data_IF_013991293331
#
_entry.id   IF_013991293331
#
_cell.length_a   1.000
_cell.length_b   1.000
_cell.length_c   1.000
_cell.angle_alpha   90.00
_cell.angle_beta   90.00
_cell.angle_gamma   90.00
#
_symmetry.space_group_name_H-M   'P 1'
#
loop_
_entity.id
_entity.type
_entity.pdbx_description
1 polymer ?
#
# COMPACT_ATOMS: atom_id res chain seq x y z
N UNK A 1 -60.64 51.13 32.24
CA UNK A 1 -60.21 49.56 32.14
C UNK A 1 -59.14 49.92 31.10
N UNK A 2 -57.64 49.85 31.30
CA UNK A 2 -57.07 49.92 30.72
C UNK A 2 -55.75 49.28 30.33
N UNK A 3 -55.42 48.54 29.24
CA UNK A 3 -55.13 47.00 29.39
C UNK A 3 -53.44 47.26 28.91
N UNK A 4 -52.11 47.73 29.73
CA UNK A 4 -51.00 47.43 29.33
C UNK A 4 -50.38 46.82 28.54
N UNK A 5 -49.48 46.96 27.54
CA UNK A 5 -49.15 46.21 26.62
C UNK A 5 -47.50 46.30 26.59
N UNK A 6 -47.18 45.44 27.45
CA UNK A 6 -45.53 45.56 27.77
C UNK A 6 -44.80 44.88 26.68
N UNK A 7 -44.16 45.97 26.19
CA UNK A 7 -42.80 45.29 24.69
C UNK A 7 -41.26 44.87 25.88
N UNK A 8 -40.84 43.53 25.43
CA UNK A 8 -39.90 43.53 25.98
C UNK A 8 -38.80 44.03 24.88
N UNK A 9 -37.51 44.25 25.12
CA UNK A 9 -36.61 45.31 25.13
C UNK A 9 -35.33 44.21 24.32
N UNK A 10 -35.20 44.32 23.45
CA UNK A 10 -34.09 43.03 22.46
C UNK A 10 -32.78 43.78 23.31
N UNK A 11 -31.97 42.75 23.85
CA UNK A 11 -30.61 43.02 24.34
C UNK A 11 -29.56 42.14 23.39
N UNK A 12 -29.94 42.44 22.24
CA UNK A 12 -28.40 41.66 21.77
C UNK A 12 -26.80 41.55 22.06
N UNK A 13 -26.67 41.35 22.70
CA UNK A 13 -24.88 41.32 23.33
C UNK A 13 -24.09 40.08 21.85
N UNK A 14 -23.45 41.18 21.07
CA UNK A 14 -22.76 40.00 20.50
C UNK A 14 -21.49 39.63 21.47
N UNK A 15 -21.87 38.23 21.74
CA UNK A 15 -20.61 37.84 22.58
C UNK A 15 -19.33 37.79 21.90
N UNK A 16 -18.71 38.20 21.97
CA UNK A 16 -16.93 38.22 21.22
C UNK A 16 -16.58 36.81 21.27
N UNK A 17 -16.23 35.90 20.27
CA UNK A 17 -15.65 34.60 20.42
C UNK A 17 -14.64 34.37 21.35
N UNK A 18 -14.91 33.81 22.70
CA UNK A 18 -13.84 33.65 23.29
C UNK A 18 -12.35 32.60 23.11
N UNK A 19 -11.49 32.97 23.66
CA UNK A 19 -9.72 32.92 23.17
C UNK A 19 -9.47 31.60 22.83
N UNK A 20 -9.32 30.39 22.00
CA UNK A 20 -8.91 29.28 22.23
C UNK A 20 -7.40 29.34 23.09
N UNK A 21 -7.28 28.44 23.97
CA UNK A 21 -6.07 28.17 24.56
C UNK A 21 -4.83 28.05 24.07
N UNK A 22 -3.61 28.11 24.51
CA UNK A 22 -2.49 27.93 23.09
C UNK A 22 -2.21 26.65 22.93
N UNK A 23 -2.51 26.08 23.72
CA UNK A 23 -2.60 24.35 23.56
C UNK A 23 -3.27 23.60 21.99
N UNK A 24 -4.23 24.21 21.75
CA UNK A 24 -5.00 24.00 21.08
C UNK A 24 -4.52 24.65 19.56
N UNK A 25 -3.86 25.80 19.61
CA UNK A 25 -3.58 26.83 18.59
C UNK A 25 -2.40 25.86 18.50
N UNK A 26 -1.53 25.35 19.30
CA UNK A 26 -0.51 24.71 18.49
C UNK A 26 -0.66 23.18 17.79
N UNK A 27 -1.75 22.63 18.47
CA UNK A 27 -2.08 21.45 18.35
C UNK A 27 -2.68 21.53 16.80
N UNK A 28 -3.78 22.93 16.45
CA UNK A 28 -3.97 23.05 14.79
C UNK A 28 -2.68 23.29 14.05
N UNK A 29 -1.77 24.09 14.72
CA UNK A 29 -0.13 24.29 13.83
C UNK A 29 0.45 22.97 13.91
N UNK A 30 0.47 22.24 14.71
CA UNK A 30 1.53 20.90 15.02
C UNK A 30 0.56 20.14 13.51
N UNK A 31 -0.70 19.79 13.51
CA UNK A 31 -1.56 19.77 12.71
C UNK A 31 -1.13 19.90 10.96
N UNK A 32 -1.27 21.36 10.95
CA UNK A 32 -1.22 21.86 10.10
C UNK A 32 0.02 22.21 9.47
N UNK A 33 1.10 22.29 10.17
CA UNK A 33 2.56 21.71 9.94
C UNK A 33 2.83 20.06 9.44
N UNK A 34 2.23 18.94 10.27
CA UNK A 34 2.07 18.15 9.42
C UNK A 34 1.60 17.66 8.12
N UNK A 35 0.76 18.95 7.77
CA UNK A 35 0.28 18.78 6.50
C UNK A 35 0.71 19.16 5.17
N UNK A 36 1.26 20.08 5.62
CA UNK A 36 2.61 20.74 4.88
C UNK A 36 3.47 20.20 4.11
N UNK A 37 3.71 18.66 5.10
CA UNK A 37 4.73 17.60 4.39
C UNK A 37 3.59 16.97 3.34
N UNK A 38 3.80 17.56 2.22
CA UNK A 38 3.31 17.29 0.68
C UNK A 38 4.09 16.59 0.75
N UNK A 39 3.73 15.11 1.09
CA UNK A 39 4.62 13.76 0.81
C UNK A 39 3.67 13.52 -0.27
N UNK A 40 4.14 13.79 -1.27
CA UNK A 40 3.56 12.35 -2.86
C UNK A 40 4.06 11.15 -1.96
N UNK A 41 2.68 10.13 -1.78
CA UNK A 41 3.07 9.14 -1.34
C UNK A 41 3.59 8.43 -2.65
N UNK A 42 4.63 8.39 -3.07
CA UNK A 42 5.32 7.37 -4.14
C UNK A 42 4.98 6.15 -3.11
N UNK A 43 4.61 5.18 -4.13
CA UNK A 43 4.69 3.46 -3.83
C UNK A 43 6.27 3.72 -3.57
N UNK A 44 7.05 2.92 -2.16
CA UNK A 44 8.13 2.57 -1.69
C UNK A 44 8.58 1.77 -3.42
N UNK A 45 9.45 1.62 -3.89
CA UNK A 45 9.89 1.03 -5.05
C UNK A 45 10.12 -0.64 -4.78
N UNK A 46 9.90 -1.17 -5.30
CA UNK A 46 10.48 -2.80 -5.22
C UNK A 46 10.91 -3.15 -5.87
N UNK A 47 11.76 -4.16 -6.12
CA UNK A 47 12.79 -4.98 -6.67
C UNK A 47 12.19 -6.16 -7.21
N UNK A 48 11.08 -6.36 -8.30
CA UNK A 48 10.74 -7.51 -8.74
C UNK A 48 12.38 -8.44 -9.90
N UNK A 49 12.08 -9.51 -9.31
CA UNK A 49 12.95 -10.86 -9.22
C UNK A 49 12.08 -11.82 -9.98
N UNK A 50 12.49 -11.65 -11.62
CA UNK A 50 11.35 -12.78 -11.84
C UNK A 50 12.02 -13.82 -12.40
N UNK A 51 12.08 -15.07 -12.20
CA UNK A 51 12.51 -16.52 -13.32
C UNK A 51 11.85 -16.94 -13.91
N UNK A 52 11.98 -17.30 -15.37
CA UNK A 52 11.18 -18.42 -16.24
C UNK A 52 12.30 -19.33 -16.62
N UNK A 53 11.70 -20.71 -16.00
CA UNK A 53 12.38 -21.84 -16.16
C UNK A 53 11.83 -22.83 -17.00
N UNK A 54 12.56 -23.03 -17.96
CA UNK A 54 11.58 -24.04 -19.65
C UNK A 54 12.39 -25.76 -19.21
N UNK A 55 11.37 -26.29 -19.91
CA UNK A 55 11.60 -27.97 -19.73
C UNK A 55 12.84 -28.24 -20.64
N UNK A 56 13.43 -27.61 -21.60
CA UNK A 56 15.11 -27.51 -22.30
C UNK A 56 16.09 -27.16 -21.57
N UNK A 57 16.19 -26.71 -20.18
CA UNK A 57 17.02 -26.56 -19.17
C UNK A 57 16.77 -25.13 -19.07
N UNK A 58 16.49 -23.95 -20.09
CA UNK A 58 16.68 -22.67 -20.23
C UNK A 58 16.06 -22.05 -19.00
N UNK A 59 16.80 -21.08 -18.97
CA UNK A 59 16.30 -20.37 -17.75
C UNK A 59 16.27 -18.39 -17.96
N UNK A 60 15.92 -17.93 -17.83
CA UNK A 60 15.95 -16.26 -17.83
C UNK A 60 15.48 -15.88 -16.74
N UNK A 61 16.19 -14.97 -16.05
CA UNK A 61 16.13 -14.55 -14.81
C UNK A 61 16.09 -12.58 -15.11
N UNK A 62 15.24 -11.94 -14.54
CA UNK A 62 14.38 -10.79 -15.09
C UNK A 62 15.16 -9.70 -13.95
N UNK A 63 15.52 -8.85 -13.30
CA UNK A 63 15.49 -7.70 -12.18
C UNK A 63 15.24 -6.67 -12.85
N UNK A 64 14.07 -5.77 -12.07
CA UNK A 64 13.99 -4.35 -12.08
C UNK A 64 14.39 -3.43 -11.09
N UNK A 65 14.94 -2.02 -11.21
CA UNK A 65 15.24 -1.66 -10.59
C UNK A 65 14.81 -0.10 -10.87
N UNK A 66 14.22 0.72 -9.93
CA UNK A 66 14.22 2.50 -10.12
C UNK A 66 15.30 2.74 -9.52
N UNK A 67 15.62 4.05 -10.33
CA UNK A 67 16.93 4.99 -9.24
C UNK A 67 16.31 5.25 -7.53
N UNK A 68 15.50 5.18 -7.49
CA UNK A 68 15.04 5.90 -6.38
C UNK A 68 15.21 4.55 -5.25
N UNK A 69 15.36 3.74 -5.42
CA UNK A 69 15.75 2.51 -5.17
C UNK A 69 17.22 2.51 -3.78
N UNK A 70 17.86 3.41 -4.00
CA UNK A 70 19.32 3.63 -3.29
C UNK A 70 19.46 5.28 -2.98
N UNK A 71 18.26 5.10 -2.95
CA UNK A 71 17.89 7.18 -2.39
C UNK A 71 17.63 6.87 -0.79
N UNK A 72 18.54 7.85 0.03
CA UNK A 72 18.37 7.40 1.33
C UNK A 72 16.85 7.35 1.71
N UNK A 73 16.10 7.69 1.01
CA UNK A 73 14.73 7.52 1.39
C UNK A 73 13.85 7.75 0.49
N UNK A 74 14.29 5.72 -0.29
CA UNK A 74 13.13 5.77 -1.38
C UNK A 74 11.87 6.27 -1.37
N UNK A 75 10.48 6.31 -0.74
CA UNK A 75 9.54 6.65 -0.23
C UNK A 75 9.07 8.48 -0.94
N UNK A 76 10.02 8.76 -0.71
CA UNK A 76 10.44 10.54 -0.77
C UNK A 76 11.06 11.32 -2.02
N UNK A 77 11.99 10.18 -2.61
CA UNK A 77 12.55 10.60 -3.94
C UNK A 77 11.81 10.48 -5.04
N UNK A 78 12.01 11.70 -5.98
CA UNK A 78 11.18 11.63 -7.14
C UNK A 78 11.90 10.61 -7.69
N UNK A 79 10.99 10.48 -8.47
CA UNK A 79 11.17 9.35 -10.47
C UNK A 79 12.31 10.09 -10.93
N UNK A 80 12.65 9.17 -11.72
CA UNK A 80 13.79 9.95 -12.79
C UNK A 80 12.63 10.16 -13.92
N UNK A 81 12.11 10.86 -14.42
CA UNK A 81 11.30 10.67 -15.43
C UNK A 81 12.23 10.82 -17.10
N UNK A 82 11.54 10.23 -17.68
CA UNK A 82 11.92 9.95 -19.64
C UNK A 82 12.39 11.52 -19.73
N UNK A 83 11.96 12.74 -19.66
CA UNK A 83 12.20 13.94 -19.97
C UNK A 83 13.43 14.30 -19.36
N UNK A 84 14.07 13.92 -18.22
CA UNK A 84 15.14 14.36 -17.78
C UNK A 84 16.13 13.65 -18.02
N UNK A 85 16.06 11.90 -18.29
CA UNK A 85 17.04 11.11 -18.57
C UNK A 85 17.03 11.17 -20.17
N UNK A 86 16.60 11.86 -20.85
CA UNK A 86 16.64 12.20 -22.32
C UNK A 86 17.86 13.15 -22.83
N UNK A 87 18.45 13.75 -21.69
CA UNK A 87 18.86 14.81 -21.60
C UNK A 87 20.49 14.12 -20.91
N UNK A 88 20.28 12.84 -20.66
CA UNK A 88 21.70 12.48 -19.85
C UNK A 88 22.61 12.17 -21.18
N UNK A 89 23.78 12.04 -20.74
CA UNK A 89 25.01 11.58 -22.12
C UNK A 89 25.45 10.37 -21.85
N UNK A 90 25.95 9.86 -22.45
CA UNK A 90 26.23 8.32 -22.23
C UNK A 90 26.90 7.91 -21.19
N UNK A 91 28.04 8.83 -20.85
CA UNK A 91 28.88 8.53 -19.80
C UNK A 91 27.50 9.00 -17.99
N UNK A 92 26.88 9.87 -18.37
CA UNK A 92 25.90 9.36 -17.14
C UNK A 92 25.12 8.62 -17.26
N UNK A 93 24.38 7.89 -18.36
CA UNK A 93 23.69 6.43 -18.60
C UNK A 93 24.39 5.48 -17.80
N UNK A 94 26.10 5.30 -18.12
CA UNK A 94 26.65 4.68 -18.02
C UNK A 94 26.74 4.49 -16.19
N UNK A 95 27.31 5.64 -15.89
CA UNK A 95 27.10 5.94 -14.35
C UNK A 95 25.98 5.50 -13.84
N UNK A 96 25.05 5.43 -14.09
CA UNK A 96 23.45 5.24 -13.39
C UNK A 96 23.48 3.67 -13.81
N UNK A 97 23.91 2.97 -14.68
CA UNK A 97 23.87 1.38 -14.85
C UNK A 97 25.01 0.67 -13.75
N UNK A 98 26.21 1.43 -13.67
CA UNK A 98 27.32 1.21 -12.43
C UNK A 98 26.69 1.48 -11.10
N UNK A 99 26.03 1.72 -10.63
CA UNK A 99 25.15 2.45 -9.58
C UNK A 99 23.79 1.74 -9.09
N UNK A 100 23.37 1.11 -10.18
CA UNK A 100 22.04 0.10 -10.31
C UNK A 100 22.89 -1.53 -9.77
N UNK A 101 23.81 -1.56 -10.86
CA UNK A 101 24.47 -2.82 -10.45
C UNK A 101 25.41 -3.17 -8.91
N UNK A 102 26.09 -2.27 -8.48
CA UNK A 102 26.61 -2.23 -7.19
C UNK A 102 25.46 -2.71 -6.28
N UNK A 103 24.46 -1.36 -6.39
CA UNK A 103 22.86 -1.60 -5.35
C UNK A 103 22.75 -3.29 -5.62
N UNK A 104 22.40 -3.54 -6.25
CA UNK A 104 21.33 -5.58 -7.51
C UNK A 104 22.87 -6.00 -6.12
N UNK A 105 24.02 -5.99 -6.31
CA UNK A 105 25.12 -6.55 -6.07
C UNK A 105 25.29 -6.93 -4.57
N UNK A 106 25.26 -5.33 -3.95
CA UNK A 106 25.41 -5.66 -2.45
C UNK A 106 23.80 -5.62 -1.79
N UNK A 107 22.54 -6.07 -2.18
CA UNK A 107 21.85 -5.79 -1.30
C UNK A 107 20.77 -7.41 -2.12
N UNK A 108 20.66 -7.65 -2.94
CA UNK A 108 20.15 -9.05 -3.85
C UNK A 108 20.83 -10.10 -3.88
N UNK A 109 20.63 -10.95 -3.23
CA UNK A 109 21.48 -12.39 -3.45
C UNK A 109 20.79 -13.13 -4.01
N UNK A 110 21.11 -13.40 -5.60
CA UNK A 110 20.63 -14.82 -6.25
C UNK A 110 21.21 -16.39 -5.85
N UNK A 111 20.08 -16.90 -5.75
CA UNK A 111 21.16 -18.52 -5.64
C UNK A 111 20.43 -20.02 -6.10
N UNK A 112 21.75 -20.16 -7.06
CA UNK A 112 20.96 -22.00 -7.48
C UNK A 112 21.66 -22.94 -6.82
N UNK A 113 20.85 -23.66 -5.82
CA UNK A 113 21.03 -25.37 -5.54
C UNK A 113 21.87 -25.73 -6.18
N UNK A 114 22.76 -26.58 -5.78
CA UNK A 114 23.60 -26.65 -4.87
C UNK A 114 24.46 -25.81 -4.64
N UNK A 115 24.51 -24.89 -6.18
CA UNK A 115 25.54 -24.43 -6.56
C UNK A 115 26.40 -23.36 -5.52
N UNK A 116 24.92 -22.49 -4.66
CA UNK A 116 25.18 -21.35 -3.72
C UNK A 116 24.60 -19.53 -4.85
N UNK A 117 25.41 -19.11 -4.06
CA UNK A 117 25.06 -17.65 -4.95
C UNK A 117 25.86 -17.57 -6.20
N UNK A 118 25.21 -17.01 -7.17
CA UNK A 118 25.49 -16.51 -8.22
C UNK A 118 25.77 -15.00 -8.41
N UNK A 119 26.38 -14.38 -9.41
CA UNK A 119 26.35 -13.01 -9.91
C UNK A 119 26.22 -13.13 -11.44
N UNK A 120 24.70 -13.23 -11.81
CA UNK A 120 24.61 -13.36 -13.75
C UNK A 120 25.07 -11.84 -13.86
N UNK A 121 25.59 -11.98 -15.34
CA UNK A 121 25.74 -10.61 -15.77
C UNK A 121 24.93 -9.72 -16.42
N UNK A 122 23.84 -9.68 -16.32
CA UNK A 122 22.70 -8.75 -16.83
C UNK A 122 23.00 -7.54 -17.83
N UNK A 123 22.21 -8.04 -18.75
CA UNK A 123 21.65 -6.92 -19.84
C UNK A 123 20.90 -6.03 -19.80
N UNK A 124 21.12 -4.73 -19.46
CA UNK A 124 20.09 -3.80 -18.65
C UNK A 124 19.74 -3.23 -20.36
N UNK A 125 18.33 -2.89 -20.60
CA UNK A 125 17.66 -2.19 -20.97
C UNK A 125 17.13 -1.02 -19.80
N UNK A 126 16.50 0.59 -20.45
CA UNK A 126 15.61 1.10 -19.73
C UNK A 126 14.15 0.81 -20.40
N UNK A 127 13.14 1.14 -19.45
CA UNK A 127 11.63 1.23 -19.80
C UNK A 127 11.22 1.49 -18.69
N UNK A 128 9.70 2.01 -19.10
CA UNK A 128 8.89 3.10 -18.47
C UNK A 128 8.22 1.80 -17.05
N UNK A 129 7.80 2.24 -16.12
CA UNK A 129 7.45 1.52 -14.77
C UNK A 129 6.22 0.99 -15.28
N UNK A 130 5.51 0.54 -16.53
CA UNK A 130 4.68 0.10 -16.71
C UNK A 130 5.13 -1.19 -17.73
N UNK A 131 6.32 -1.64 -17.74
CA UNK A 131 7.15 -2.40 -18.87
C UNK A 131 7.10 -1.98 -19.91
N UNK A 132 6.61 -0.92 -20.77
CA UNK A 132 6.73 -0.71 -22.30
C UNK A 132 7.94 0.21 -22.27
N UNK A 133 8.23 0.46 -23.57
CA UNK A 133 9.09 1.21 -23.70
C UNK A 133 9.31 2.84 -23.58
N UNK A 134 9.91 3.35 -23.24
CA UNK A 134 9.87 4.75 -22.77
C UNK A 134 9.08 5.69 -23.90
N UNK A 135 8.17 6.08 -23.63
CA UNK A 135 7.57 7.03 -24.72
C UNK A 135 7.12 8.39 -24.14
N UNK A 136 6.70 8.49 -23.13
CA UNK A 136 5.98 9.72 -22.67
C UNK A 136 6.88 10.72 -22.12
N UNK A 137 6.84 11.51 -21.72
CA UNK A 137 7.85 12.47 -20.83
C UNK A 137 7.99 12.29 -19.50
N UNK A 138 7.10 12.04 -19.11
CA UNK A 138 6.51 11.50 -17.77
C UNK A 138 6.73 10.15 -17.23
N UNK A 139 6.75 9.20 -18.15
CA UNK A 139 7.44 8.05 -17.52
C UNK A 139 8.53 7.77 -17.21
N UNK A 140 8.40 7.13 -15.69
CA UNK A 140 9.38 6.97 -14.93
C UNK A 140 10.18 5.89 -15.44
N UNK A 141 11.26 6.31 -15.37
CA UNK A 141 12.31 5.44 -15.77
C UNK A 141 13.36 4.48 -14.82
N UNK A 142 12.79 2.79 -15.24
CA UNK A 142 13.29 1.50 -14.96
C UNK A 142 14.29 0.75 -15.61
N UNK A 143 15.94 0.39 -14.93
CA UNK A 143 16.24 -0.49 -15.84
C UNK A 143 15.70 -2.15 -15.52
N UNK A 144 15.62 -2.45 -16.86
CA UNK A 144 15.82 -4.04 -16.51
C UNK A 144 16.76 -4.67 -16.99
N UNK A 145 17.74 -5.75 -16.10
CA UNK A 145 18.20 -6.24 -16.36
C UNK A 145 17.66 -8.16 -16.48
N UNK A 146 18.31 -8.38 -17.88
CA UNK A 146 17.92 -9.77 -18.00
C UNK A 146 19.24 -10.53 -18.10
N UNK A 147 19.54 -11.61 -17.97
CA UNK A 147 20.24 -12.87 -17.89
C UNK A 147 19.27 -14.47 -18.50
N UNK A 148 20.14 -14.50 -19.36
CA UNK A 148 19.76 -16.00 -20.15
C UNK A 148 20.82 -16.57 -19.68
N UNK A 149 20.44 -17.99 -19.59
CA UNK A 149 21.66 -19.09 -19.28
C UNK A 149 20.64 -20.35 -19.60
N UNK A 150 21.52 -21.24 -20.04
CA UNK A 150 21.74 -22.62 -19.37
C UNK A 150 21.59 -23.15 -18.15
N UNK A 151 20.95 -23.50 -17.17
CA UNK A 151 20.90 -24.57 -16.07
C UNK A 151 21.88 -25.33 -16.29
N UNK A 152 22.75 -25.27 -14.89
CA UNK A 152 23.88 -26.29 -15.15
C UNK A 152 23.39 -27.80 -14.73
N UNK A 153 24.21 -28.68 -14.50
CA UNK A 153 23.55 -30.04 -14.19
C UNK A 153 23.67 -29.86 -12.94
N UNK A 154 22.82 -31.00 -12.29
CA UNK A 154 22.64 -31.09 -10.90
C UNK A 154 22.20 -29.78 -10.08
N UNK A 155 21.33 -28.82 -11.14
CA UNK A 155 20.60 -27.66 -9.96
C UNK A 155 19.31 -28.15 -10.17
N UNK A 156 18.86 -27.95 -8.52
CA UNK A 156 18.06 -28.47 -7.69
C UNK A 156 16.84 -27.56 -7.60
N UNK A 157 17.47 -26.28 -7.33
CA UNK A 157 16.85 -25.27 -6.81
C UNK A 157 16.87 -23.76 -6.87
N UNK A 158 16.04 -22.95 -7.22
CA UNK A 158 16.02 -21.75 -6.92
C UNK A 158 15.69 -20.69 -5.93
N UNK A 159 16.50 -19.58 -5.40
CA UNK A 159 16.00 -19.13 -4.64
C UNK A 159 16.28 -17.27 -4.62
N UNK A 160 16.12 -16.37 -4.26
CA UNK A 160 16.61 -14.95 -3.76
C UNK A 160 16.33 -14.69 -2.27
N UNK A 161 17.95 -13.89 -1.70
CA UNK A 161 17.65 -13.66 -0.41
C UNK A 161 17.91 -11.86 -0.56
N UNK A 162 16.91 -11.28 -0.22
CA UNK A 162 17.29 -9.98 0.25
C UNK A 162 18.08 -9.55 1.25
N UNK A 163 19.40 -8.79 1.53
CA UNK A 163 19.95 -8.47 2.05
C UNK A 163 19.85 -7.02 3.19
N UNK A 164 20.29 -7.43 4.41
CA UNK A 164 20.08 -5.87 5.15
C UNK A 164 21.29 -4.78 4.28
N UNK A 165 20.72 -3.58 5.17
CA UNK A 165 21.17 -1.72 4.93
C UNK A 165 20.56 -1.51 3.03
N UNK A 166 19.40 -2.01 3.01
CA UNK A 166 18.20 -0.83 1.94
C UNK A 166 16.99 -0.96 2.62
N UNK A 167 15.89 0.03 2.00
CA UNK A 167 14.77 0.21 2.45
C UNK A 167 13.70 -0.29 1.29
N UNK A 168 13.98 -0.69 0.34
CA UNK A 168 13.50 -1.48 -0.53
C UNK A 168 12.86 -3.07 0.03
N UNK A 169 11.77 -3.60 -1.03
CA UNK A 169 11.31 -4.81 -0.95
C UNK A 169 11.69 -5.78 -1.75
N UNK A 170 12.11 -7.18 -2.04
CA UNK A 170 12.57 -7.80 -3.29
C UNK A 170 10.99 -8.55 -3.41
N UNK A 171 10.67 -8.25 -4.64
CA UNK A 171 9.37 -8.96 -5.01
C UNK A 171 9.63 -10.38 -5.75
N UNK A 172 9.84 -12.02 -5.47
CA UNK A 172 9.92 -12.93 -6.15
C UNK A 172 9.13 -13.73 -6.47
N UNK A 173 8.78 -13.83 -8.27
CA UNK A 173 7.87 -14.23 -8.88
C UNK A 173 9.17 -15.15 -9.83
N UNK A 174 8.08 -16.28 -10.22
CA UNK A 174 8.60 -17.19 -10.72
C UNK A 174 7.94 -17.77 -12.17
N UNK A 175 8.09 -18.47 -13.31
CA UNK A 175 7.45 -18.66 -14.27
C UNK A 175 8.04 -20.02 -14.82
N UNK A 176 6.80 -21.39 -14.79
CA UNK A 176 7.78 -22.63 -15.05
C UNK A 176 7.16 -23.17 -16.16
N UNK A 177 7.72 -23.46 -17.56
CA UNK A 177 7.05 -23.50 -18.66
C UNK A 177 5.72 -22.94 -19.39
N UNK A 178 6.22 -21.53 -18.89
CA UNK A 178 5.28 -20.75 -19.59
C UNK A 178 3.93 -20.98 -18.33
N UNK A 179 4.01 -20.97 -17.21
CA UNK A 179 3.11 -21.20 -16.30
C UNK A 179 3.34 -20.78 -14.92
N UNK A 180 3.28 -19.62 -14.46
CA UNK A 180 3.35 -18.73 -13.35
C UNK A 180 3.01 -19.70 -12.27
N UNK A 181 4.29 -20.03 -11.70
CA UNK A 181 4.80 -20.24 -10.15
C UNK A 181 3.32 -19.69 -9.02
N UNK A 182 2.10 -20.32 -8.47
CA UNK A 182 1.81 -19.90 -7.47
C UNK A 182 1.84 -19.08 -6.58
N UNK A 183 3.52 -19.27 -6.34
CA UNK A 183 3.68 -18.49 -4.51
C UNK A 183 4.89 -17.44 -4.86
N UNK A 184 4.08 -16.30 -4.87
CA UNK A 184 5.11 -15.50 -4.72
C UNK A 184 6.21 -14.98 -3.38
N UNK A 185 6.80 -14.55 -3.73
CA UNK A 185 7.32 -13.82 -1.91
C UNK A 185 7.79 -12.42 -1.61
N UNK A 186 7.18 -11.80 -1.20
CA UNK A 186 7.76 -10.02 -1.06
C UNK A 186 8.75 -10.31 0.40
N UNK A 187 10.49 -10.07 0.12
CA UNK A 187 11.14 -10.43 0.73
C UNK A 187 11.69 -8.49 1.47
N UNK A 188 11.45 -8.89 2.89
CA UNK A 188 12.15 -7.56 3.29
C UNK A 188 13.44 -7.43 3.82
N UNK A 189 14.10 -6.42 3.97
CA UNK A 189 15.63 -6.41 4.30
C UNK A 189 15.86 -7.74 5.15
N UNK A 190 17.02 -8.81 4.94
CA UNK A 190 17.40 -9.69 5.63
C UNK A 190 16.68 -11.06 6.09
N UNK A 191 15.62 -10.98 4.92
CA UNK A 191 14.92 -12.45 4.44
C UNK A 191 15.34 -12.68 3.11
N UNK A 192 14.82 -14.39 3.25
CA UNK A 192 14.62 -14.79 1.85
C UNK A 192 13.62 -15.91 1.63
N UNK A 193 13.69 -15.63 -0.01
CA UNK A 193 12.59 -16.19 -0.68
C UNK A 193 12.39 -18.09 -0.53
N UNK A 194 11.04 -18.90 -0.49
CA UNK A 194 10.91 -20.19 -0.47
C UNK A 194 12.09 -20.48 -1.77
N UNK A 195 12.74 -21.90 -1.57
CA UNK A 195 13.35 -22.27 -2.93
C UNK A 195 12.29 -22.75 -4.04
N UNK A 196 12.59 -22.52 -5.08
CA UNK A 196 11.89 -23.16 -6.10
C UNK A 196 12.58 -24.82 -6.42
N UNK A 197 11.79 -25.11 -6.50
CA UNK A 197 12.39 -26.89 -7.43
C UNK A 197 12.37 -26.88 -8.71
N UNK A 198 13.93 -27.41 -9.06
CA UNK A 198 13.97 -26.79 -10.89
C UNK A 198 14.32 -28.69 -11.13
N UNK A 199 14.33 -29.49 -10.23
CA UNK A 199 14.62 -30.66 -10.05
C UNK A 199 14.56 -31.77 -11.32
N UNK A 200 12.57 -31.31 -11.31
CA UNK A 200 12.80 -32.14 -13.41
C UNK A 200 12.90 -31.11 -14.27
N UNK A 201 13.79 -30.18 -14.08
CA UNK A 201 13.72 -28.99 -15.28
C UNK A 201 15.25 -29.68 -15.53
N UNK A 202 16.16 -30.47 -15.00
CA UNK A 202 17.54 -30.39 -15.58
C UNK A 202 18.25 -32.06 -15.45
N UNK A 203 17.16 -32.94 -15.83
CA UNK A 203 17.07 -34.47 -16.00
C UNK A 203 16.94 -34.50 -17.25
N UNK A 204 17.55 -34.70 -18.35
CA UNK A 204 17.78 -35.63 -19.52
C UNK A 204 16.47 -36.09 -19.65
N UNK A 205 15.20 -36.19 -21.06
CA UNK A 205 14.26 -36.94 -21.09
C UNK A 205 14.45 -38.10 -21.19
N UNK A 206 14.43 -38.71 -20.10
CA UNK A 206 14.30 -40.80 -19.99
C UNK A 206 12.48 -40.58 -20.23
N UNK A 207 12.67 -41.41 -21.82
CA UNK A 207 11.10 -41.46 -22.09
C UNK A 207 10.68 -42.67 -21.23
N UNK A 208 9.71 -41.96 -20.67
CA UNK A 208 8.56 -42.69 -19.79
C UNK A 208 7.53 -41.98 -19.20
N UNK A 209 6.73 -41.53 -20.20
CA UNK A 209 5.18 -40.93 -19.38
C UNK A 209 4.21 -41.22 -18.43
N UNK A 210 5.09 -40.55 -16.97
CA UNK A 210 4.18 -40.69 -16.11
C UNK A 210 4.18 -39.25 -15.85
N UNK A 211 2.61 -38.63 -15.89
CA UNK A 211 2.05 -37.89 -15.26
C UNK A 211 2.64 -36.94 -13.42
N UNK A 212 3.62 -36.94 -14.01
CA UNK A 212 3.76 -36.42 -12.13
C UNK A 212 3.19 -35.54 -11.89
N UNK A 213 2.22 -35.47 -11.09
CA UNK A 213 1.48 -34.78 -10.34
C UNK A 213 2.55 -33.51 -9.48
N UNK A 214 2.42 -32.55 -10.09
CA UNK A 214 3.80 -31.55 -8.72
C UNK A 214 2.88 -31.84 -7.25
N UNK A 215 3.58 -32.98 -6.95
CA UNK A 215 3.02 -32.78 -5.58
C UNK A 215 2.70 -31.61 -4.71
N UNK A 216 1.95 -31.05 -4.86
CA UNK A 216 1.65 -29.77 -3.87
C UNK A 216 2.23 -30.61 -2.60
N UNK A 217 3.49 -30.35 -1.59
CA UNK A 217 4.02 -30.60 -0.64
C UNK A 217 2.81 -29.52 0.27
N UNK A 218 2.13 -29.97 0.82
CA UNK A 218 1.12 -29.12 1.51
C UNK A 218 2.16 -29.60 3.00
N UNK A 219 2.87 -27.91 2.88
CA UNK A 219 3.54 -28.04 4.42
C UNK A 219 2.25 -27.14 4.81
N UNK A 220 1.96 -27.78 6.13
CA UNK A 220 0.72 -26.98 6.98
C UNK A 220 1.34 -25.89 7.56
N UNK A 221 2.80 -25.66 7.65
CA UNK A 221 3.35 -24.94 8.20
C UNK A 221 4.01 -22.92 6.99
N UNK A 222 3.66 -23.41 5.90
CA UNK A 222 3.70 -22.42 5.06
C UNK A 222 2.02 -21.25 5.02
N UNK A 223 1.36 -22.16 5.01
CA UNK A 223 -0.19 -21.66 5.04
C UNK A 223 -0.38 -20.73 6.30
N UNK A 224 0.41 -21.00 8.24
CA UNK A 224 0.14 -20.36 8.61
C UNK A 224 1.02 -18.90 8.71
N UNK A 225 2.01 -18.86 8.36
CA UNK A 225 3.31 -18.15 7.84
C UNK A 225 3.09 -16.96 7.18
N UNK A 226 2.42 -17.67 6.12
CA UNK A 226 1.63 -16.44 4.74
C UNK A 226 0.46 -15.83 5.67
N UNK A 227 -0.40 -16.71 6.08
CA UNK A 227 -1.41 -15.48 6.68
C UNK A 227 -0.73 -14.40 7.68
N UNK A 228 -0.03 -14.73 8.80
CA UNK A 228 0.24 -13.69 9.19
C UNK A 228 1.32 -12.52 8.87
N UNK A 229 1.59 -12.91 7.57
CA UNK A 229 2.63 -11.93 6.62
C UNK A 229 1.62 -11.35 6.29
N UNK A 230 0.50 -11.42 5.89
CA UNK A 230 -0.82 -10.69 5.28
C UNK A 230 -1.61 -10.09 5.96
N UNK A 231 -1.33 -10.71 7.64
CA UNK A 231 -2.20 -9.71 8.46
C UNK A 231 -1.23 -8.32 8.76
N UNK A 232 0.13 -8.71 8.71
CA UNK A 232 0.84 -7.58 9.00
C UNK A 232 0.85 -6.39 8.10
N UNK A 233 1.06 -7.11 6.67
CA UNK A 233 0.59 -6.13 5.16
C UNK A 233 -0.16 -5.68 5.80
N UNK A 234 -1.50 -5.79 5.72
CA UNK A 234 -2.40 -5.27 6.15
C UNK A 234 -3.14 -4.27 6.95
N UNK A 235 -2.16 -4.44 8.42
CA UNK A 235 -1.70 -3.55 9.90
C UNK A 235 -1.16 -2.57 9.33
N UNK A 236 0.21 -2.90 8.09
CA UNK A 236 1.00 -1.59 8.01
C UNK A 236 0.36 -0.95 6.75
N UNK A 237 -0.31 -1.16 5.66
CA UNK A 237 -1.29 -0.59 4.86
C UNK A 237 -2.18 0.33 5.83
N UNK A 238 -2.48 0.42 6.99
CA UNK A 238 -3.20 1.60 7.59
C UNK A 238 -2.10 1.86 8.54
N UNK A 239 -1.31 1.82 9.32
CA UNK A 239 -0.33 2.10 9.98
C UNK A 239 1.45 1.89 10.24
N UNK A 240 2.19 2.80 9.69
CA UNK A 240 2.25 4.04 9.20
C UNK A 240 1.35 4.36 7.83
N UNK A 241 1.39 3.62 7.03
CA UNK A 241 1.38 3.76 5.69
C UNK A 241 -0.03 4.21 5.25
N UNK A 242 -0.64 4.37 5.34
CA UNK A 242 -2.38 4.52 5.08
C UNK A 242 -2.83 5.74 5.63
N UNK A 243 -2.31 7.34 5.15
CA UNK A 243 -2.77 8.41 5.92
C UNK A 243 -4.35 8.89 5.73
N UNK A 244 -4.66 8.30 4.43
CA UNK A 244 -6.19 8.40 3.63
C UNK A 244 -7.04 7.90 5.27
N UNK A 245 -6.65 6.50 5.15
CA UNK A 245 -7.31 5.58 6.14
C UNK A 245 -7.40 6.04 7.70
N UNK A 246 -5.92 6.44 7.82
CA UNK A 246 -5.83 7.02 9.57
C UNK A 246 -7.05 8.22 10.21
N UNK A 247 -6.95 9.40 8.34
CA UNK A 247 -7.65 10.23 8.88
C UNK A 247 -9.24 10.32 8.86
N UNK A 248 -9.42 8.89 7.82
CA UNK A 248 -10.72 8.64 7.67
C UNK A 248 -11.33 8.14 8.40
N UNK A 249 -10.51 7.12 9.81
CA UNK A 249 -10.69 6.10 10.86
C UNK A 249 -11.08 7.06 12.00
N UNK A 250 -10.42 8.16 12.04
CA UNK A 250 -10.17 9.45 13.19
C UNK A 250 -11.65 10.44 12.44
N UNK A 251 -11.84 10.51 11.33
CA UNK A 251 -13.60 11.08 11.21
C UNK A 251 -14.58 10.22 11.69
N UNK A 252 -14.47 8.74 11.75
CA UNK A 252 -15.25 7.97 12.06
C UNK A 252 -15.57 8.65 13.40
N UNK A 253 -14.37 8.41 14.58
CA UNK A 253 -14.05 8.32 15.83
C UNK A 253 -14.84 9.53 16.24
N UNK A 254 -14.45 10.39 16.02
CA UNK A 254 -14.93 11.79 16.37
C UNK A 254 -16.10 12.05 16.80
N UNK A 255 -17.44 11.30 15.74
CA UNK A 255 -18.46 11.33 15.98
C UNK A 255 -19.11 10.38 16.71
N UNK A 256 -18.59 9.26 16.90
CA UNK A 256 -19.06 8.08 18.04
C UNK A 256 -17.82 7.60 18.74
N UNK A 257 -18.26 8.30 20.28
CA UNK A 257 -17.39 7.66 21.43
C UNK A 257 -17.45 6.03 21.57
N UNK A 258 -18.94 5.80 21.30
CA UNK A 258 -18.86 4.42 22.07
C UNK A 258 -18.99 3.09 21.17
N UNK A 259 -18.49 2.48 22.01
CA UNK A 259 -17.65 0.90 21.29
C UNK A 259 -18.68 0.78 20.35
N UNK A 260 -19.44 0.31 20.38
CA UNK A 260 -20.51 -0.23 19.00
C UNK A 260 -20.58 0.55 18.10
N UNK A 261 -21.03 1.77 17.82
CA UNK A 261 -21.28 2.58 16.91
C UNK A 261 -19.49 2.33 16.05
N UNK A 262 -18.67 2.15 16.56
CA UNK A 262 -17.03 2.97 16.21
C UNK A 262 -17.06 1.21 15.73
N UNK A 263 -17.60 -0.01 16.17
CA UNK A 263 -17.00 -1.40 15.54
C UNK A 263 -18.18 -1.62 14.82
N UNK A 264 -19.11 -1.23 14.24
CA UNK A 264 -20.32 -1.28 13.46
C UNK A 264 -19.78 -0.66 12.41
N UNK A 265 -19.04 0.67 12.53
CA UNK A 265 -18.68 1.94 10.89
C UNK A 265 -16.99 1.07 10.54
N UNK A 266 -16.63 0.43 11.49
CA UNK A 266 -14.70 0.11 11.21
C UNK A 266 -15.20 -1.37 10.27
N UNK A 267 -16.18 -2.37 10.46
CA UNK A 267 -16.37 -3.37 10.52
C UNK A 267 -17.48 -3.64 8.61
N UNK A 268 -17.99 -2.39 9.08
CA UNK A 268 -19.09 -2.23 7.49
C UNK A 268 -18.17 -1.50 6.65
N UNK A 269 -16.66 -1.03 6.70
CA UNK A 269 -15.66 -0.25 6.03
C UNK A 269 -14.83 -1.30 5.72
N UNK A 270 -14.59 -2.34 6.64
CA UNK A 270 -13.50 -3.91 6.11
C UNK A 270 -14.16 -4.20 5.39
N UNK A 271 -15.70 -4.58 5.54
CA UNK A 271 -16.23 -5.86 4.84
C UNK A 271 -16.44 -5.08 3.48
N UNK A 272 -16.43 -3.84 3.08
CA UNK A 272 -16.93 -3.33 1.93
C UNK A 272 -15.48 -3.08 0.95
N UNK A 273 -14.58 -3.02 1.94
CA UNK A 273 -13.15 -2.76 0.92
C UNK A 273 -12.90 -4.62 0.66
N UNK A 274 -12.93 -5.31 1.71
CA UNK A 274 -12.84 -6.21 0.86
C UNK A 274 -13.39 -7.29 -0.18
N UNK A 275 -14.90 -6.70 -0.30
CA UNK A 275 -15.77 -7.06 -1.63
C UNK A 275 -14.75 -6.78 -2.82
N UNK A 276 -14.60 -5.30 -2.72
CA UNK A 276 -14.03 -4.78 -3.96
C UNK A 276 -12.57 -4.47 -4.60
N UNK A 277 -11.60 -4.86 -3.15
CA UNK A 277 -10.07 -5.95 -3.38
C UNK A 277 -10.04 -6.87 -3.88
N UNK A 278 -11.75 -8.30 -3.47
CA UNK A 278 -11.77 -9.32 -4.14
C UNK A 278 -11.81 -9.24 -5.53
N UNK A 279 -13.02 -8.45 -5.74
CA UNK A 279 -13.17 -8.31 -7.10
C UNK A 279 -12.69 -7.82 -7.93
N UNK A 280 -11.73 -6.71 -7.51
CA UNK A 280 -10.25 -6.02 -8.62
C UNK A 280 -8.94 -7.50 -8.63
N UNK A 281 -8.81 -8.15 -7.27
CA UNK A 281 -7.91 -9.02 -7.46
C UNK A 281 -8.60 -9.96 -8.31
N UNK A 282 -9.30 -10.72 -8.53
CA UNK A 282 -9.53 -11.68 -9.41
C UNK A 282 -9.93 -11.01 -10.75
N UNK A 283 -9.76 -9.79 -11.23
CA UNK A 283 -9.86 -9.00 -12.82
C UNK A 283 -11.26 -8.82 -12.93
N UNK A 284 -12.16 -8.58 -12.00
CA UNK A 284 -13.48 -8.57 -12.12
C UNK A 284 -13.50 -7.07 -12.62
N UNK A 285 -13.17 -6.26 -11.93
CA UNK A 285 -13.23 -4.52 -11.67
C UNK A 285 -12.07 -4.40 -11.80
N UNK A 286 -11.61 -2.86 -13.00
CA UNK A 286 -10.23 -2.06 -12.85
C UNK A 286 -10.65 -1.05 -12.91
N UNK A 287 -10.14 0.00 -11.94
CA UNK A 287 -10.29 1.40 -11.98
C UNK A 287 -9.27 2.15 -11.90
N UNK A 288 -8.76 3.43 -12.60
CA UNK A 288 -7.94 3.59 -12.55
C UNK A 288 -7.00 4.95 -11.55
N UNK A 289 -6.55 4.12 -10.81
CA UNK A 289 -5.74 5.40 -9.64
C UNK A 289 -6.22 6.69 -9.37
N UNK A 290 -5.78 7.49 -10.67
CA UNK A 290 -6.18 8.68 -11.06
C UNK A 290 -7.45 9.32 -11.25
N UNK A 291 -8.56 8.57 -10.95
CA UNK A 291 -9.90 8.31 -10.57
C UNK A 291 -10.25 8.28 -9.10
N UNK A 292 -9.66 7.23 -8.68
CA UNK A 292 -9.79 6.42 -7.21
C UNK A 292 -9.58 7.41 -6.06
N UNK A 293 -8.09 7.95 -6.43
CA UNK A 293 -7.97 8.36 -5.38
C UNK A 293 -7.99 9.97 -4.80
N UNK A 294 -8.62 10.72 -5.70
CA UNK A 294 -9.17 12.04 -5.29
C UNK A 294 -10.87 11.77 -4.82
N UNK A 295 -11.76 10.85 -5.14
CA UNK A 295 -12.57 10.09 -4.57
C UNK A 295 -12.52 9.69 -3.21
N UNK A 296 -11.25 8.77 -2.57
CA UNK A 296 -11.08 8.45 -1.52
C UNK A 296 -10.86 9.45 -0.81
N UNK A 297 -9.77 10.98 -1.14
CA UNK A 297 -9.56 11.80 -0.77
C UNK A 297 -11.03 12.79 -0.22
N UNK A 298 -12.18 12.97 -1.20
CA UNK A 298 -13.21 13.80 -1.17
C UNK A 298 -13.95 12.78 0.00
N UNK A 299 -13.96 11.32 -0.14
CA UNK A 299 -14.49 10.85 0.89
C UNK A 299 -13.91 11.19 2.80
N UNK A 300 -12.67 11.49 2.94
CA UNK A 300 -12.08 12.13 4.01
C UNK A 300 -12.98 13.23 4.61
N UNK A 301 -13.00 14.38 3.38
CA UNK A 301 -13.59 15.55 3.63
C UNK A 301 -15.60 15.18 4.10
N UNK A 302 -15.94 14.42 3.40
CA UNK A 302 -17.46 14.32 3.17
C UNK A 302 -17.73 13.90 5.01
N UNK A 303 -17.18 12.88 5.47
CA UNK A 303 -16.95 12.00 6.63
C UNK A 303 -17.05 13.35 7.99
N UNK A 304 -15.54 13.85 7.35
CA UNK A 304 -15.63 15.08 8.37
C UNK A 304 -16.75 16.48 8.65
N UNK A 305 -17.13 16.71 7.66
CA UNK A 305 -18.28 17.93 7.37
C UNK A 305 -19.13 17.30 7.57
N UNK A 306 -19.81 16.14 7.01
CA UNK A 306 -20.84 15.71 8.18
C UNK A 306 -20.88 15.89 9.89
N UNK A 307 -19.62 15.19 10.39
CA UNK A 307 -19.44 15.41 11.92
C UNK A 307 -19.79 16.71 12.05
N UNK A 308 -19.84 18.10 11.53
CA UNK A 308 -19.75 19.20 11.86
C UNK A 308 -21.35 19.88 11.49
N UNK A 309 -22.00 19.39 10.53
CA UNK A 309 -23.12 19.32 10.09
C UNK A 309 -24.40 18.58 10.82
N UNK A 310 -23.78 17.56 10.56
CA UNK A 310 -24.86 16.68 11.20
C UNK A 310 -24.48 15.59 12.47
N UNK A 311 -24.50 15.75 13.73
CA UNK A 311 -23.30 15.19 14.84
C UNK A 311 -24.57 14.20 15.13
N UNK A 312 -25.05 13.26 14.31
CA UNK A 312 -25.94 12.33 14.95
C UNK A 312 -25.67 11.20 13.96
N UNK A 313 -25.49 9.84 14.78
CA UNK A 313 -25.17 8.75 14.34
C UNK A 313 -26.36 7.57 13.73
N UNK A 314 -26.58 7.66 12.77
CA UNK A 314 -27.66 7.03 12.16
C UNK A 314 -27.65 6.16 10.66
N UNK A 315 -28.30 5.40 10.20
CA UNK A 315 -28.29 4.30 9.28
C UNK A 315 -27.69 4.77 8.02
N UNK A 316 -27.78 6.07 7.87
CA UNK A 316 -27.47 6.86 6.60
C UNK A 316 -25.69 6.92 6.86
N UNK A 317 -25.77 6.95 7.69
CA UNK A 317 -23.66 7.00 7.46
C UNK A 317 -23.28 5.81 7.63
N UNK A 318 -24.14 4.92 8.24
CA UNK A 318 -23.56 3.38 8.09
C UNK A 318 -23.69 2.83 6.37
N UNK A 319 -24.03 3.53 5.34
CA UNK A 319 -24.53 3.42 4.16
C UNK A 319 -23.61 3.99 3.41
N UNK A 320 -23.08 5.54 3.70
CA UNK A 320 -21.89 6.13 3.33
C UNK A 320 -20.84 5.09 3.37
N UNK A 321 -20.06 4.74 4.91
CA UNK A 321 -18.91 4.27 5.33
C UNK A 321 -19.16 2.78 4.64
N UNK A 322 -20.28 2.36 4.06
CA UNK A 322 -19.93 1.01 3.81
C UNK A 322 -19.50 1.49 1.84
N UNK A 323 -20.23 2.60 1.09
CA UNK A 323 -19.64 2.83 0.23
C UNK A 323 -18.62 3.64 -0.01
N UNK A 324 -17.42 4.48 0.59
CA UNK A 324 -16.51 4.80 1.16
C UNK A 324 -15.45 3.72 1.23
N UNK A 325 -15.70 2.72 1.69
CA UNK A 325 -14.92 1.20 2.00
C UNK A 325 -15.09 0.74 0.83
N UNK A 326 -16.08 1.01 -0.14
CA UNK A 326 -16.05 0.12 -1.67
C UNK A 326 -15.06 0.85 -2.00
N UNK A 327 -14.76 2.24 -2.34
CA UNK A 327 -14.05 2.96 -2.83
C UNK A 327 -12.71 2.79 -2.54
N UNK A 328 -11.95 3.17 -1.16
CA UNK A 328 -11.31 2.40 -0.95
C UNK A 328 -10.17 1.47 -1.21
N UNK A 329 -10.88 0.03 -1.05
CA UNK A 329 -10.94 -1.43 -1.71
C UNK A 329 -10.58 -1.24 -3.08
N UNK A 330 -10.56 -0.04 -3.92
CA UNK A 330 -10.49 0.10 -5.10
C UNK A 330 -8.87 0.52 -5.08
N UNK A 331 -8.59 1.49 -4.50
CA UNK A 331 -7.40 2.01 -4.31
C UNK A 331 -6.20 1.29 -4.34
N UNK A 332 -6.38 0.66 -3.64
CA UNK A 332 -5.17 -0.53 -2.85
C UNK A 332 -5.17 -1.82 -4.30
N UNK A 333 -5.97 -2.45 -4.89
CA UNK A 333 -6.38 -3.21 -5.80
C UNK A 333 -5.31 -3.35 -6.93
N UNK A 334 -4.59 -2.47 -6.94
CA UNK A 334 -3.51 -2.35 -8.15
C UNK A 334 -2.52 -3.01 -7.60
N UNK A 335 -1.87 -2.83 -6.72
CA UNK A 335 -1.08 -3.37 -5.60
C UNK A 335 -1.25 -4.79 -5.81
N UNK A 336 -2.36 -5.32 -5.32
CA UNK A 336 -2.35 -7.18 -5.01
C UNK A 336 -3.35 -7.66 -6.34
N UNK A 337 -3.32 -6.76 -7.54
CA UNK A 337 -3.40 -7.35 -9.15
C UNK A 337 -1.49 -7.88 -9.16
N UNK A 338 -0.80 -6.78 -9.02
CA UNK A 338 0.82 -6.87 -9.41
C UNK A 338 1.20 -7.65 -8.97
N UNK A 339 1.01 -8.26 -7.46
CA UNK A 339 1.21 -9.46 -6.57
C UNK A 339 0.71 -10.49 -7.05
N UNK A 340 0.31 -10.61 -8.18
CA UNK A 340 -0.50 -12.08 -9.19
C UNK A 340 -0.84 -12.98 -7.55
N UNK A 341 -1.74 -13.07 -7.04
CA UNK A 341 -2.31 -14.34 -6.12
C UNK A 341 -2.49 -15.26 -6.49
N UNK A 342 -2.17 -16.45 -5.96
CA UNK A 342 -3.08 -17.95 -6.65
C UNK A 342 -4.10 -17.87 -5.90
N UNK A 343 -5.12 -18.38 -7.10
CA UNK A 343 -6.41 -18.64 -6.68
C UNK A 343 -6.40 -19.45 -5.45
N UNK A 344 -5.68 -20.58 -5.03
CA UNK A 344 -5.68 -21.28 -3.70
C UNK A 344 -5.51 -20.95 -2.40
N UNK A 345 -4.92 -19.83 -2.70
CA UNK A 345 -3.85 -18.98 -1.94
C UNK A 345 -5.24 -17.41 -1.35
N UNK A 346 -5.65 -16.96 -2.17
CA UNK A 346 -6.50 -15.97 -2.54
C UNK A 346 -7.28 -15.95 -1.04
N UNK A 347 -7.97 -16.41 -0.52
CA UNK A 347 -8.91 -16.77 0.32
C UNK A 347 -8.64 -15.90 1.47
N UNK A 348 -7.28 -16.91 1.92
CA UNK A 348 -6.84 -16.91 3.02
C UNK A 348 -5.37 -15.68 2.76
N UNK A 349 -5.14 -15.23 1.81
CA UNK A 349 -4.24 -14.27 1.85
C UNK A 349 -5.28 -12.93 1.97
N UNK A 350 -6.50 -12.95 1.61
CA UNK A 350 -7.45 -11.84 1.47
C UNK A 350 -7.97 -11.55 3.19
N UNK A 351 -8.01 -12.63 3.42
CA UNK A 351 -8.29 -12.54 4.83
C UNK A 351 -7.93 -11.89 5.80
N UNK A 352 -6.12 -12.87 5.66
CA UNK A 352 -5.36 -12.29 6.47
C UNK A 352 -5.07 -10.61 6.28
N UNK A 353 -4.89 -10.06 5.09
CA UNK A 353 -4.71 -8.82 4.42
C UNK A 353 -5.64 -7.64 5.67
N UNK A 354 -7.44 -8.48 5.25
CA UNK A 354 -8.16 -7.45 5.99
C UNK A 354 -8.33 -7.60 7.60
N UNK A 355 -8.20 -8.57 8.31
CA UNK A 355 -7.40 -8.99 9.78
C UNK A 355 -6.62 -7.91 9.96
N UNK A 356 -5.45 -7.50 9.64
CA UNK A 356 -4.71 -6.78 9.54
C UNK A 356 -5.27 -5.53 9.43
N UNK A 357 -5.50 -4.87 8.48
CA UNK A 357 -6.72 -3.69 8.40
C UNK A 357 -7.31 -3.25 9.11
N UNK A 358 -8.38 -4.12 10.16
CA UNK A 358 -9.19 -4.06 10.91
C UNK A 358 -8.72 -3.94 12.32
N UNK A 359 -7.22 -4.58 12.53
CA UNK A 359 -6.32 -4.34 13.41
C UNK A 359 -5.76 -3.09 13.85
N UNK A 360 -5.26 -2.98 11.85
CA UNK A 360 -4.79 -1.07 12.08
C UNK A 360 -5.62 0.00 12.40
N UNK A 361 -6.86 -0.53 11.64
CA UNK A 361 -7.81 0.94 12.54
C UNK A 361 -8.49 0.53 14.10
N UNK A 362 -8.73 -0.43 14.51
CA UNK A 362 -8.48 -0.31 16.00
C UNK A 362 -7.30 -0.20 16.33
N UNK A 363 -6.29 0.02 16.24
CA UNK A 363 -4.93 0.67 16.82
C UNK A 363 -5.44 2.18 17.13
N UNK A 364 -5.53 3.14 15.93
CA UNK A 364 -6.07 4.10 15.92
C UNK A 364 -7.05 4.39 16.47
N UNK A 365 -8.08 3.97 17.29
CA UNK A 365 -9.38 3.76 17.50
C UNK A 365 -9.06 3.97 19.09
N UNK A 366 -8.16 2.64 19.71
CA UNK A 366 -7.52 2.83 20.87
C UNK A 366 -6.57 4.24 21.26
N UNK A 367 -6.01 4.36 20.65
CA UNK A 367 -4.72 5.70 20.75
C UNK A 367 -5.71 6.76 20.50
N UNK A 368 -7.19 7.13 19.91
CA UNK A 368 -7.80 8.19 20.10
C UNK A 368 -8.55 8.28 21.01
N UNK A 369 -9.21 6.93 21.94
CA UNK A 369 -9.65 6.89 22.71
C UNK A 369 -8.66 6.96 24.06
N UNK A 370 -7.51 6.35 24.54
CA UNK A 370 -6.63 7.45 25.17
C UNK A 370 -6.66 8.40 25.31
N UNK A 371 -6.13 9.07 24.02
CA UNK A 371 -5.74 10.38 24.11
C UNK A 371 -7.08 11.73 24.63
N UNK A 372 -8.09 11.20 24.42
CA UNK A 372 -9.63 12.11 24.70
C UNK A 372 -10.31 11.37 25.60
N UNK A 373 -9.80 10.31 26.77
CA UNK A 373 -10.33 9.27 27.63
C UNK A 373 -10.65 10.53 28.70
N UNK A 374 -9.86 11.94 28.98
CA UNK A 374 -9.66 12.61 30.16
C UNK A 374 -11.12 13.01 29.81
N UNK A 375 -11.29 13.57 28.82
CA UNK A 375 -12.68 14.76 28.46
C UNK A 375 -13.73 13.87 28.69
N UNK A 376 -14.87 14.11 29.62
CA UNK A 376 -15.84 13.33 29.82
C UNK A 376 -17.12 14.44 29.55
N UNK A 377 -17.01 15.41 29.80
CA UNK A 377 -18.37 16.39 29.19
C UNK A 377 -18.75 16.56 27.67
N UNK A 378 -19.45 15.58 27.63
CA UNK A 378 -19.78 15.81 25.21
C UNK A 378 -19.63 17.61 25.01
N UNK A 379 -20.12 18.19 25.53
CA UNK A 379 -19.65 19.69 25.35
C UNK A 379 -18.32 20.13 25.17
N UNK A 380 -18.00 20.12 25.73
CA UNK A 380 -16.35 20.21 25.79
C UNK A 380 -15.63 19.11 24.72
N UNK A 381 -16.27 17.99 24.74
CA UNK A 381 -15.56 16.83 23.51
C UNK A 381 -16.08 17.83 21.99
N UNK A 382 -17.21 17.61 22.45
CA UNK A 382 -17.43 18.47 20.75
C UNK A 382 -16.69 19.93 20.51
N UNK A 383 -16.52 20.32 21.68
CA UNK A 383 -16.07 22.31 20.82
C UNK A 383 -14.40 22.05 21.32
N UNK A 384 -14.30 20.96 21.50
CA UNK A 384 -12.10 21.13 21.90
C UNK A 384 -11.70 20.01 20.72
N UNK A 385 -12.43 19.06 20.41
CA UNK A 385 -12.00 18.00 19.62
C UNK A 385 -12.81 17.29 18.42
N UNK A 386 -13.89 17.66 18.40
CA UNK A 386 -14.76 17.33 17.63
C UNK A 386 -14.83 17.90 16.26
N UNK A 387 -15.28 19.73 16.67
CA UNK A 387 -15.22 20.87 15.57
C UNK A 387 -13.91 20.77 15.10
N UNK A 388 -12.61 21.17 15.75
CA UNK A 388 -11.41 21.31 15.31
C UNK A 388 -10.66 20.15 14.65
N UNK A 389 -11.17 18.53 15.10
CA UNK A 389 -10.59 18.10 13.90
C UNK A 389 -10.70 18.02 13.08
N UNK A 390 -12.23 18.00 13.16
CA UNK A 390 -13.24 17.37 11.85
C UNK A 390 -12.96 18.79 10.98
N UNK A 391 -12.49 19.73 11.47
CA UNK A 391 -12.15 21.09 10.50
C UNK A 391 -11.04 20.43 9.99
N UNK A 392 -9.54 20.14 10.57
CA UNK A 392 -8.42 19.63 10.13
C UNK A 392 -8.78 18.68 9.01
N UNK A 393 -9.21 17.94 9.18
CA UNK A 393 -9.75 16.75 8.44
C UNK A 393 -10.22 17.04 7.23
N UNK A 394 -11.13 17.77 7.29
CA UNK A 394 -11.79 18.52 6.24
C UNK A 394 -11.09 18.98 5.06
N UNK A 395 -10.50 19.72 5.40
CA UNK A 395 -9.41 20.93 4.90
C UNK A 395 -8.30 19.85 4.25
N UNK A 396 -7.80 18.82 4.90
CA UNK A 396 -6.98 17.63 4.33
C UNK A 396 -7.37 17.00 2.70
N UNK A 397 -8.58 16.42 3.47
CA UNK A 397 -9.27 15.78 2.25
C UNK A 397 -9.69 16.37 1.34
N UNK A 398 -10.25 18.00 1.44
CA UNK A 398 -10.20 19.27 -0.08
C UNK A 398 -8.82 19.23 -0.54
N UNK A 399 -7.83 19.58 0.40
CA UNK A 399 -6.81 19.73 -0.24
C UNK A 399 -5.93 18.20 -1.30
N UNK A 400 -6.45 17.29 -0.54
CA UNK A 400 -5.90 16.38 -0.98
C UNK A 400 -6.86 16.09 -2.75
N UNK A 401 -7.94 15.93 -2.41
CA UNK A 401 -8.93 15.89 -3.51
C UNK A 401 -8.67 16.70 -4.62
N UNK A 402 -8.27 18.09 -4.65
CA UNK A 402 -7.71 18.91 -5.40
C UNK A 402 -6.38 18.63 -5.88
N UNK A 403 -5.63 18.45 -5.06
CA UNK A 403 -3.97 17.96 -5.87
C UNK A 403 -3.85 16.61 -6.28
N UNK A 404 -4.88 16.00 -6.07
CA UNK A 404 -4.82 14.56 -6.83
C UNK A 404 -5.74 14.60 -8.27
N UNK A 405 -5.94 16.01 -8.79
CA UNK A 405 -7.05 15.71 -9.37
C UNK A 405 -6.25 16.91 -10.96
N UNK A 406 -5.09 17.75 -10.05
CA UNK A 406 -4.75 18.78 -10.90
C UNK A 406 -2.98 18.44 -10.82
#
# INVERSE_FOLDING_TARGET
MTIGLNRPTEGASSEAMPWTPPLLRSLVWACLTCLAVSGYAHSIPDIPVRGDFQANGTAEITVEISPRSWAESPKLAPDLEFKDFQSYSAEQRADLLKQMRAFLSAHVELRLEPIGRIQPDFTFEFIAETGQPLKDPADAVIARGKWQTKLPAGVTGWQVRSLPGHKVSVVFQNTVNGQAHPRIAVLFPGESSYTLDLTGLTTAPSSGATKGAISAQSDTGGSWRTFWSRVREGFHHIVPEGLDHILFVLGLFLLARTWRPILAQVTTFTLAHSITLALATLGYISVRAEIVEPIIAASIAIIALENLFRPTYGKFRLAMVFIFGLIHGLGFAQRLVDDRIPADSLLGSLLGFNVGVELGQLAIIALALAATAWIKDEERYRRWVVIPGSTAIALAGVYWAVSRTF
#
